data_IF_173053007682
#
_entry.id   IF_173053007682
#
_cell.length_a   1.000
_cell.length_b   1.000
_cell.length_c   1.000
_cell.angle_alpha   90.00
_cell.angle_beta   90.00
_cell.angle_gamma   90.00
#
_symmetry.space_group_name_H-M   'P 1'
#
loop_
_entity.id
_entity.type
_entity.pdbx_description
1 polymer ?
#
# COMPACT_ATOMS: atom_id res chain seq x y z
N UNK A 1 -49.46 24.65 -33.37
CA UNK A 1 -48.06 24.17 -32.61
C UNK A 1 -47.58 22.84 -32.22
N UNK A 2 -46.58 22.50 -32.70
CA UNK A 2 -45.89 21.19 -32.79
C UNK A 2 -45.71 20.85 -31.07
N UNK A 3 -46.18 19.95 -30.58
CA UNK A 3 -45.68 19.79 -29.29
C UNK A 3 -45.24 18.01 -28.75
N UNK A 4 -44.75 17.75 -27.90
CA UNK A 4 -44.47 16.29 -27.82
C UNK A 4 -43.59 15.71 -28.74
N UNK A 5 -43.22 13.67 -28.94
CA UNK A 5 -42.59 13.97 -29.54
C UNK A 5 -42.76 13.58 -31.06
N UNK A 6 -41.71 13.93 -32.01
CA UNK A 6 -42.50 13.79 -33.61
C UNK A 6 -40.88 13.28 -33.88
N UNK A 7 -41.61 12.18 -35.14
CA UNK A 7 -40.68 11.81 -35.69
C UNK A 7 -40.57 12.22 -37.13
N UNK A 8 -39.26 12.75 -37.68
CA UNK A 8 -39.07 13.64 -38.90
C UNK A 8 -38.09 13.06 -39.63
N UNK A 9 -38.64 12.56 -40.48
CA UNK A 9 -37.24 11.45 -42.02
C UNK A 9 -36.88 10.56 -41.08
N UNK A 10 -37.11 10.15 -39.91
CA UNK A 10 -36.59 8.93 -39.10
C UNK A 10 -35.72 9.53 -37.73
N UNK A 11 -35.43 10.95 -37.65
CA UNK A 11 -34.83 11.33 -36.27
C UNK A 11 -35.66 12.15 -35.57
N UNK A 12 -35.46 11.44 -34.32
CA UNK A 12 -36.44 12.23 -33.21
C UNK A 12 -36.68 13.66 -32.71
N UNK A 13 -37.68 14.42 -31.94
CA UNK A 13 -37.10 15.53 -31.70
C UNK A 13 -38.40 15.89 -30.56
N UNK A 14 -38.13 16.73 -29.52
CA UNK A 14 -39.13 17.01 -28.58
C UNK A 14 -39.38 18.35 -28.55
N UNK A 15 -40.62 18.51 -28.71
CA UNK A 15 -41.28 20.42 -28.01
C UNK A 15 -41.87 20.26 -27.03
N UNK A 16 -41.63 21.26 -26.47
CA UNK A 16 -42.48 21.08 -24.79
C UNK A 16 -43.29 21.95 -24.83
N UNK A 17 -44.57 21.14 -23.99
CA UNK A 17 -46.01 21.25 -24.81
C UNK A 17 -46.71 22.96 -24.11
N UNK A 18 -45.88 23.74 -23.35
CA UNK A 18 -46.16 25.41 -22.74
C UNK A 18 -45.34 26.30 -23.82
N UNK A 19 -44.38 26.15 -23.80
CA UNK A 19 -43.66 27.08 -25.04
C UNK A 19 -43.48 26.76 -26.63
N UNK A 20 -43.79 25.55 -26.81
CA UNK A 20 -43.09 25.14 -27.62
C UNK A 20 -41.71 24.91 -28.03
N UNK A 21 -40.35 25.18 -27.22
CA UNK A 21 -39.32 24.91 -27.74
C UNK A 21 -38.88 23.62 -27.86
N UNK A 22 -37.95 23.68 -28.90
CA UNK A 22 -37.06 22.27 -28.73
C UNK A 22 -36.55 21.86 -27.64
N UNK A 23 -36.26 20.82 -27.43
CA UNK A 23 -35.45 20.21 -25.82
C UNK A 23 -34.53 19.77 -26.85
N UNK A 24 -33.30 19.96 -26.04
CA UNK A 24 -31.82 19.97 -25.84
C UNK A 24 -30.89 19.21 -24.82
N UNK A 25 -30.04 18.30 -24.87
CA UNK A 25 -29.20 17.89 -23.71
C UNK A 25 -30.51 16.95 -23.26
N UNK A 26 -30.09 16.12 -21.81
CA UNK A 26 -30.74 15.58 -21.09
C UNK A 26 -32.41 16.43 -21.11
N UNK A 27 -33.44 15.15 -21.14
CA UNK A 27 -34.40 15.68 -21.17
C UNK A 27 -35.64 14.96 -20.70
N UNK A 28 -36.41 14.68 -19.33
CA UNK A 28 -37.16 14.10 -18.53
C UNK A 28 -38.52 14.24 -19.25
N UNK A 29 -39.23 13.51 -19.99
CA UNK A 29 -40.81 13.41 -19.97
C UNK A 29 -41.33 12.18 -20.14
N UNK A 30 -42.40 12.31 -19.48
CA UNK A 30 -43.02 10.36 -19.25
C UNK A 30 -42.51 9.55 -18.34
N UNK A 31 -41.85 10.40 -17.49
CA UNK A 31 -41.25 10.39 -16.29
C UNK A 31 -39.76 8.98 -17.02
N UNK A 32 -39.69 9.20 -18.09
CA UNK A 32 -38.42 8.70 -18.41
C UNK A 32 -37.18 9.95 -19.01
N UNK A 33 -35.91 9.24 -19.25
CA UNK A 33 -35.15 10.08 -19.80
C UNK A 33 -34.56 10.03 -21.07
N UNK A 34 -34.11 10.71 -21.64
CA UNK A 34 -33.79 11.13 -22.88
C UNK A 34 -32.91 11.70 -23.32
N UNK A 35 -31.79 11.87 -24.35
CA UNK A 35 -31.16 12.70 -24.74
C UNK A 35 -31.18 13.36 -26.15
N UNK A 36 -31.00 14.93 -26.08
CA UNK A 36 -31.60 15.53 -27.41
C UNK A 36 -30.18 16.01 -27.74
N UNK A 37 -29.35 15.85 -28.97
CA UNK A 37 -28.10 16.66 -29.36
C UNK A 37 -28.03 17.81 -28.92
N UNK A 38 -27.47 18.85 -28.34
CA UNK A 38 -27.14 19.97 -28.04
C UNK A 38 -27.27 21.17 -29.26
N UNK A 39 -27.07 20.89 -30.27
CA UNK A 39 -27.02 21.72 -31.33
C UNK A 39 -28.03 21.55 -31.97
N UNK A 40 -28.47 19.98 -32.59
CA UNK A 40 -29.50 20.18 -33.74
C UNK A 40 -30.78 19.75 -33.15
N UNK A 41 -30.89 19.45 -31.57
CA UNK A 41 -32.34 18.78 -30.63
C UNK A 41 -32.44 17.44 -31.24
N UNK A 42 -32.00 16.65 -32.13
CA UNK A 42 -31.94 15.22 -32.55
C UNK A 42 -32.13 14.52 -31.54
N UNK A 43 -32.70 13.30 -31.33
CA UNK A 43 -32.86 12.17 -30.51
C UNK A 43 -31.04 11.68 -30.40
N UNK A 44 -30.37 11.18 -29.63
CA UNK A 44 -29.35 10.50 -29.41
C UNK A 44 -29.72 9.00 -29.45
N UNK A 45 -29.21 7.92 -30.14
CA UNK A 45 -29.57 7.18 -30.37
C UNK A 45 -28.18 6.10 -29.75
N UNK A 46 -28.46 5.09 -29.13
CA UNK A 46 -27.23 3.86 -28.99
C UNK A 46 -26.14 4.76 -27.78
N UNK A 47 -25.25 4.50 -27.85
CA UNK A 47 -24.22 4.86 -27.46
C UNK A 47 -23.36 6.63 -27.26
N UNK A 48 -23.95 7.13 -25.46
CA UNK A 48 -23.45 8.53 -25.57
C UNK A 48 -23.10 8.42 -24.75
N UNK A 49 -21.99 9.18 -25.11
CA UNK A 49 -20.63 9.56 -24.36
C UNK A 49 -20.55 10.99 -23.37
N UNK A 50 -20.97 11.17 -22.18
CA UNK A 50 -21.53 12.89 -21.51
C UNK A 50 -20.74 12.87 -20.18
N UNK A 51 -20.39 14.20 -20.02
CA UNK A 51 -19.39 14.15 -18.47
C UNK A 51 -18.65 12.75 -17.92
N UNK A 52 -17.93 12.06 -19.15
CA UNK A 52 -17.09 11.36 -18.52
C UNK A 52 -17.86 9.54 -18.65
N UNK A 53 -18.64 10.00 -18.87
CA UNK A 53 -19.69 8.35 -18.36
C UNK A 53 -20.75 8.23 -19.85
N UNK A 54 -20.50 6.78 -20.22
CA UNK A 54 -21.56 6.40 -20.66
C UNK A 54 -22.78 6.51 -20.59
N UNK A 55 -23.69 6.10 -21.24
CA UNK A 55 -25.04 6.15 -21.67
C UNK A 55 -25.26 5.54 -22.52
N UNK A 56 -26.53 4.59 -22.85
CA UNK A 56 -27.24 4.02 -23.48
C UNK A 56 -28.55 4.42 -23.73
N UNK A 57 -29.11 4.72 -24.91
CA UNK A 57 -30.36 5.66 -25.64
C UNK A 57 -30.95 4.18 -26.34
N UNK A 58 -31.91 3.50 -26.03
CA UNK A 58 -32.71 2.82 -26.97
C UNK A 58 -32.95 3.16 -27.95
N UNK A 59 -32.36 2.48 -29.08
CA UNK A 59 -32.76 3.00 -30.50
C UNK A 59 -33.98 3.24 -31.23
N UNK A 60 -34.98 2.29 -30.33
CA UNK A 60 -36.10 2.08 -30.90
C UNK A 60 -37.16 2.87 -30.39
N UNK A 61 -36.81 3.35 -28.57
CA UNK A 61 -37.51 4.07 -28.10
C UNK A 61 -37.27 5.23 -27.78
N UNK A 62 -35.86 5.65 -27.80
CA UNK A 62 -34.96 6.88 -27.63
C UNK A 62 -34.96 7.09 -25.64
N UNK A 63 -35.59 6.37 -25.31
CA UNK A 63 -35.59 6.37 -23.78
C UNK A 63 -34.09 5.50 -23.28
N UNK A 64 -33.15 6.09 -22.36
CA UNK A 64 -32.35 5.70 -21.77
C UNK A 64 -32.44 4.82 -20.75
N UNK A 65 -31.32 3.52 -21.10
CA UNK A 65 -31.41 2.52 -20.15
C UNK A 65 -31.09 2.47 -19.06
N UNK A 66 -31.46 1.55 -18.17
CA UNK A 66 -31.14 1.47 -16.90
C UNK A 66 -31.19 0.61 -16.39
N UNK A 67 -30.25 -0.47 -15.23
CA UNK A 67 -30.30 -2.08 -15.24
C UNK A 67 -29.38 -2.68 -16.13
N UNK A 68 -29.46 -4.16 -16.08
CA UNK A 68 -28.63 -4.72 -17.01
C UNK A 68 -28.71 -4.53 -18.63
N UNK A 69 -28.02 -4.72 -19.54
CA UNK A 69 -28.18 -3.91 -21.03
C UNK A 69 -26.78 -4.76 -20.86
N UNK A 70 -27.44 -5.59 -22.58
CA UNK A 70 -26.64 -6.56 -23.35
C UNK A 70 -26.50 -6.19 -24.93
N UNK A 71 -25.25 -5.49 -25.23
CA UNK A 71 -25.26 -4.50 -26.70
C UNK A 71 -24.13 -5.25 -27.17
N UNK A 72 -24.62 -5.86 -28.74
CA UNK A 72 -22.75 -6.34 -28.87
C UNK A 72 -22.13 -7.73 -28.77
N UNK A 73 -23.60 -8.61 -28.08
CA UNK A 73 -22.63 -9.36 -27.40
C UNK A 73 -21.85 -9.37 -25.74
N UNK A 74 -21.71 -7.78 -25.74
CA UNK A 74 -21.15 -7.66 -24.36
C UNK A 74 -22.50 -7.33 -23.20
N UNK A 75 -22.22 -7.95 -22.34
CA UNK A 75 -22.95 -7.33 -21.47
C UNK A 75 -22.35 -5.89 -20.16
N UNK A 76 -23.31 -5.18 -20.05
CA UNK A 76 -23.21 -3.40 -18.81
C UNK A 76 -23.87 -4.09 -18.16
N UNK A 77 -23.88 -3.01 -17.03
CA UNK A 77 -24.93 -2.57 -15.99
C UNK A 77 -24.75 -1.09 -15.88
N UNK A 78 -26.03 -1.15 -16.24
CA UNK A 78 -26.55 0.80 -16.43
C UNK A 78 -27.19 1.13 -15.17
N UNK A 79 -26.23 2.08 -14.13
CA UNK A 79 -26.67 3.16 -13.04
C UNK A 79 -28.46 3.18 -12.83
N UNK A 80 -28.67 3.82 -11.89
CA UNK A 80 -30.40 4.19 -11.79
C UNK A 80 -29.89 5.49 -12.61
N UNK A 81 -28.87 6.21 -12.51
CA UNK A 81 -28.45 7.53 -13.21
C UNK A 81 -28.16 7.56 -14.97
N UNK A 82 -28.40 6.14 -14.90
CA UNK A 82 -28.33 5.57 -16.24
C UNK A 82 -26.51 5.65 -17.06
N UNK A 83 -25.80 5.45 -16.23
CA UNK A 83 -24.36 5.57 -16.56
C UNK A 83 -23.68 4.47 -16.46
N UNK A 84 -23.05 4.01 -16.95
CA UNK A 84 -22.47 2.86 -17.04
C UNK A 84 -21.92 2.52 -15.76
N UNK A 85 -21.89 1.22 -15.23
CA UNK A 85 -21.35 0.83 -14.24
C UNK A 85 -19.95 0.09 -14.36
N UNK A 86 -18.75 0.37 -13.76
CA UNK A 86 -17.32 0.46 -13.75
C UNK A 86 -17.09 -0.37 -12.24
N UNK A 87 -16.02 -1.77 -12.54
CA UNK A 87 -15.51 -1.93 -11.29
C UNK A 87 -16.45 -3.47 -10.94
N UNK A 88 -16.13 -3.52 -9.41
CA UNK A 88 -17.22 -4.72 -8.94
C UNK A 88 -18.26 -4.57 -8.50
N UNK A 89 -19.22 -5.54 -9.29
CA UNK A 89 -20.86 -5.33 -8.68
C UNK A 89 -21.30 -6.87 -8.82
N UNK A 90 -22.20 -7.00 -7.04
CA UNK A 90 -22.87 -8.24 -6.61
C UNK A 90 -23.99 -8.15 -7.53
N UNK A 91 -24.29 -9.02 -8.60
CA UNK A 91 -25.72 -9.45 -8.82
C UNK A 91 -25.65 -10.78 -8.50
N UNK A 92 -27.08 -11.01 -8.40
CA UNK A 92 -27.61 -12.55 -8.00
C UNK A 92 -26.83 -13.51 -7.18
N UNK A 93 -25.79 -12.80 -6.10
CA UNK A 93 -25.41 -13.36 -4.90
C UNK A 93 -23.42 -13.52 -5.94
N UNK A 94 -23.69 -13.49 -7.11
CA UNK A 94 -21.79 -13.51 -7.51
C UNK A 94 -21.70 -12.21 -7.86
N UNK A 95 -19.98 -12.37 -7.62
CA UNK A 95 -19.52 -10.88 -7.91
C UNK A 95 -19.33 -10.71 -9.33
N UNK A 96 -19.33 -9.96 -10.12
CA UNK A 96 -18.87 -8.95 -11.36
C UNK A 96 -17.93 -8.42 -12.07
N UNK A 97 -16.89 -8.51 -12.36
CA UNK A 97 -16.07 -7.20 -12.67
C UNK A 97 -16.46 -6.72 -13.86
N UNK A 98 -16.91 -5.56 -14.25
CA UNK A 98 -16.83 -4.67 -15.34
C UNK A 98 -15.82 -3.89 -15.36
N UNK A 99 -15.08 -3.79 -16.83
CA UNK A 99 -14.11 -3.55 -16.92
C UNK A 99 -13.93 -1.75 -17.24
N UNK A 100 -13.12 -1.30 -17.52
CA UNK A 100 -12.98 0.06 -17.92
C UNK A 100 -14.05 0.85 -19.07
N UNK A 101 -14.22 0.16 -19.93
CA UNK A 101 -14.81 0.18 -21.15
C UNK A 101 -16.62 -0.04 -20.24
N UNK A 102 -16.71 -0.16 -19.58
CA UNK A 102 -18.01 -0.59 -18.75
C UNK A 102 -19.02 -2.17 -18.99
N UNK A 103 -17.72 -2.90 -20.02
CA UNK A 103 -18.29 -4.23 -19.98
C UNK A 103 -17.76 -5.45 -19.03
N UNK A 104 -18.66 -6.22 -18.84
CA UNK A 104 -18.16 -7.56 -17.93
C UNK A 104 -17.30 -8.01 -18.83
N UNK A 105 -16.03 -8.51 -17.41
CA UNK A 105 -15.10 -9.60 -17.75
C UNK A 105 -15.90 -11.01 -17.64
N UNK A 106 -15.40 -11.50 -18.40
CA UNK A 106 -15.58 -12.69 -18.32
C UNK A 106 -14.69 -14.31 -19.08
N UNK A 107 -13.91 -14.09 -19.16
CA UNK A 107 -12.51 -14.64 -19.62
C UNK A 107 -11.43 -14.25 -19.42
N UNK A 108 -10.49 -14.58 -19.03
CA UNK A 108 -8.92 -14.86 -19.04
C UNK A 108 -8.80 -13.77 -18.21
N UNK A 109 -7.30 -12.92 -17.94
CA UNK A 109 -6.98 -12.74 -17.10
C UNK A 109 -7.23 -10.78 -16.82
N UNK A 110 -7.63 -10.52 -15.85
CA UNK A 110 -8.34 -8.99 -15.76
C UNK A 110 -7.16 -8.00 -14.66
N UNK A 111 -6.89 -6.96 -14.93
CA UNK A 111 -6.45 -6.43 -13.58
C UNK A 111 -7.36 -5.01 -13.08
N UNK A 112 -7.68 -5.34 -11.97
CA UNK A 112 -8.21 -4.18 -11.16
C UNK A 112 -7.15 -3.72 -10.06
N UNK A 113 -7.03 -2.69 -10.23
CA UNK A 113 -5.68 -1.66 -9.93
C UNK A 113 -4.25 -2.60 -9.75
N UNK A 114 -3.57 -2.73 -8.65
CA UNK A 114 -2.51 -3.54 -8.69
C UNK A 114 -2.89 -5.57 -8.68
N UNK A 115 -4.08 -5.47 -8.42
CA UNK A 115 -4.53 -7.23 -8.63
C UNK A 115 -4.79 -7.63 -9.59
N UNK A 116 -4.55 -8.59 -9.78
CA UNK A 116 -4.63 -9.55 -11.08
C UNK A 116 -5.92 -10.38 -10.62
N UNK A 117 -6.77 -10.69 -11.35
CA UNK A 117 -7.91 -11.90 -11.11
C UNK A 117 -7.95 -13.01 -12.57
N UNK A 118 -8.41 -14.05 -12.58
CA UNK A 118 -8.67 -14.75 -13.92
C UNK A 118 -10.22 -15.06 -13.47
N UNK A 119 -10.72 -15.14 -15.09
CA UNK A 119 -11.94 -15.24 -15.49
C UNK A 119 -12.66 -16.41 -16.51
N UNK A 120 -13.22 -17.43 -15.69
CA UNK A 120 -13.03 -19.24 -16.36
C UNK A 120 -13.65 -18.57 -17.39
N UNK A 121 -13.46 -18.57 -18.74
CA UNK A 121 -14.40 -18.49 -20.26
C UNK A 121 -15.90 -19.55 -19.98
N UNK A 122 -15.56 -20.73 -19.06
CA UNK A 122 -16.98 -21.40 -19.30
C UNK A 122 -18.09 -21.13 -18.36
N UNK A 123 -17.96 -20.20 -17.22
CA UNK A 123 -18.62 -19.94 -16.32
C UNK A 123 -18.84 -18.23 -16.28
N UNK A 124 -17.71 -17.53 -17.02
CA UNK A 124 -17.95 -16.20 -16.68
C UNK A 124 -17.76 -15.88 -15.48
N UNK A 125 -17.00 -16.46 -14.10
CA UNK A 125 -16.77 -16.02 -13.45
C UNK A 125 -15.18 -16.12 -12.43
N UNK A 126 -14.72 -14.89 -11.88
CA UNK A 126 -13.64 -15.03 -11.42
C UNK A 126 -13.29 -16.32 -10.82
N UNK A 127 -12.10 -16.94 -11.06
CA UNK A 127 -11.33 -18.31 -10.45
C UNK A 127 -11.23 -18.17 -8.59
N UNK A 128 -11.12 -18.78 -8.06
CA UNK A 128 -10.48 -19.21 -6.62
C UNK A 128 -9.38 -20.14 -6.46
N UNK A 129 -8.45 -20.07 -5.49
CA UNK A 129 -7.45 -21.63 -4.89
C UNK A 129 -7.06 -22.15 -6.15
N UNK A 130 -6.63 -23.06 -6.26
CA UNK A 130 -5.11 -23.99 -7.15
C UNK A 130 -6.50 -23.99 -8.51
N UNK A 131 -5.82 -23.15 -9.18
CA UNK A 131 -6.19 -23.26 -10.28
C UNK A 131 -5.41 -23.32 -11.88
N UNK A 132 -5.41 -24.26 -12.74
CA UNK A 132 -4.92 -24.44 -13.77
C UNK A 132 -4.89 -23.73 -15.14
N UNK A 133 -4.33 -22.84 -15.43
CA UNK A 133 -4.77 -22.09 -16.51
C UNK A 133 -3.32 -22.06 -17.58
N UNK A 134 -3.81 -22.74 -19.12
CA UNK A 134 -2.74 -23.03 -20.18
C UNK A 134 -1.73 -24.04 -19.67
N UNK A 135 -2.44 -25.51 -18.76
CA UNK A 135 -0.52 -26.04 -18.60
C UNK A 135 0.04 -25.44 -17.40
N UNK A 136 -0.46 -24.50 -16.73
CA UNK A 136 0.45 -23.68 -15.26
C UNK A 136 -0.69 -23.70 -14.37
N UNK A 137 -0.29 -24.29 -13.09
CA UNK A 137 -1.26 -24.35 -12.01
C UNK A 137 -1.08 -22.46 -10.95
N UNK A 138 -1.63 -21.70 -11.20
CA UNK A 138 -1.72 -20.50 -9.78
C UNK A 138 -2.71 -20.66 -9.10
N UNK A 139 -2.08 -19.59 -8.33
CA UNK A 139 -2.96 -20.00 -6.67
C UNK A 139 -4.00 -18.70 -6.59
N UNK A 140 -4.77 -18.56 -6.19
CA UNK A 140 -5.87 -17.40 -6.23
C UNK A 140 -6.30 -17.78 -4.64
N UNK A 141 -6.67 -16.46 -3.97
CA UNK A 141 -7.20 -16.05 -2.59
C UNK A 141 -8.39 -16.26 -2.97
N UNK A 142 -9.81 -16.11 -1.60
CA UNK A 142 -11.02 -16.49 -2.19
C UNK A 142 -11.56 -15.28 -2.52
N UNK A 143 -11.03 -14.08 -2.43
CA UNK A 143 -11.45 -12.89 -2.73
C UNK A 143 -11.21 -12.97 -4.40
N UNK A 144 -10.73 -14.13 -5.15
CA UNK A 144 -10.19 -13.99 -6.69
C UNK A 144 -8.91 -13.55 -6.98
N UNK A 145 -7.87 -12.42 -5.94
CA UNK A 145 -7.27 -11.68 -6.46
C UNK A 145 -5.69 -13.25 -5.99
N UNK A 146 -5.11 -13.12 -7.47
CA UNK A 146 -4.58 -13.91 -7.74
C UNK A 146 -2.78 -13.60 -6.70
N UNK A 147 -2.18 -14.74 -6.49
CA UNK A 147 -0.80 -14.64 -5.90
C UNK A 147 0.30 -14.60 -6.58
N UNK A 148 0.86 -13.55 -7.03
CA UNK A 148 2.19 -13.58 -7.84
C UNK A 148 3.30 -13.99 -7.93
N UNK A 149 3.55 -14.25 -6.09
CA UNK A 149 4.25 -15.15 -5.65
C UNK A 149 4.46 -15.90 -4.42
N UNK A 150 4.50 -17.19 -4.29
CA UNK A 150 4.49 -18.17 -3.05
C UNK A 150 6.35 -18.27 -3.43
N UNK A 151 6.44 -17.99 -2.02
CA UNK A 151 7.76 -18.97 -1.41
C UNK A 151 7.32 -20.18 -1.16
N UNK A 152 9.04 -21.18 -1.78
CA UNK A 152 8.79 -22.83 -1.10
C UNK A 152 8.68 -22.70 0.58
N UNK A 153 7.80 -24.01 0.50
CA UNK A 153 7.53 -24.85 1.78
C UNK A 153 8.62 -24.65 3.06
N UNK A 154 7.81 -23.66 3.65
CA UNK A 154 9.13 -23.22 4.70
C UNK A 154 9.76 -22.22 5.19
N UNK A 155 9.48 -21.39 4.18
CA UNK A 155 9.82 -20.09 4.03
C UNK A 155 8.36 -18.97 4.48
N UNK A 156 8.79 -17.92 4.88
CA UNK A 156 8.09 -16.37 4.83
C UNK A 156 6.92 -16.30 3.59
N UNK A 157 5.88 -16.64 4.04
CA UNK A 157 5.02 -16.29 2.31
C UNK A 157 4.58 -14.88 2.31
N UNK A 158 4.51 -14.14 1.44
CA UNK A 158 3.82 -12.92 1.17
C UNK A 158 2.51 -12.97 2.16
N UNK A 159 2.30 -11.59 2.06
CA UNK A 159 0.84 -11.61 3.09
C UNK A 159 0.11 -9.67 2.60
N UNK A 160 -1.19 -10.14 2.29
CA UNK A 160 -1.99 -8.91 1.77
C UNK A 160 -2.06 -7.91 2.76
N UNK A 161 -1.56 -8.06 4.49
CA UNK A 161 -1.01 -7.04 5.46
C UNK A 161 0.15 -7.30 6.46
N UNK A 162 0.21 -6.10 6.91
CA UNK A 162 1.25 -6.19 8.19
C UNK A 162 0.54 -6.60 9.00
N UNK A 163 0.85 -7.41 10.56
CA UNK A 163 0.16 -7.58 11.57
C UNK A 163 -0.18 -6.91 12.15
N UNK A 164 -1.58 -6.43 12.54
CA UNK A 164 -1.68 -5.19 13.46
C UNK A 164 -0.92 -5.51 14.93
N UNK A 165 -1.09 -4.34 15.29
CA UNK A 165 -0.18 -4.28 17.17
C UNK A 165 -1.13 -3.81 18.00
N UNK A 166 -2.67 -3.68 17.58
CA UNK A 166 -3.81 -3.34 18.43
C UNK A 166 -3.25 -2.28 19.21
N UNK A 167 -2.96 -2.33 20.17
CA UNK A 167 -2.83 -1.46 21.24
C UNK A 167 -1.18 -1.48 21.92
N UNK A 168 -0.16 -1.79 21.28
CA UNK A 168 1.17 -2.56 21.38
C UNK A 168 1.34 -1.35 20.74
N UNK A 169 2.47 -0.72 22.21
CA UNK A 169 3.20 0.69 22.03
C UNK A 169 4.32 1.02 22.71
N UNK A 170 5.48 1.80 22.81
CA UNK A 170 6.21 1.87 23.91
C UNK A 170 6.43 3.08 24.83
N UNK A 171 5.84 2.66 26.58
CA UNK A 171 6.31 3.88 27.62
C UNK A 171 7.80 3.69 27.41
N UNK A 172 7.97 5.06 27.54
CA UNK A 172 9.50 5.49 27.34
C UNK A 172 9.91 5.51 28.78
N UNK A 173 10.95 4.34 28.93
CA UNK A 173 12.12 3.95 30.31
C UNK A 173 13.45 4.39 29.49
N UNK A 174 14.01 3.91 30.62
CA UNK A 174 15.69 4.20 30.40
C UNK A 174 16.38 2.95 29.59
N UNK A 175 16.93 3.58 28.87
CA UNK A 175 17.45 2.91 27.41
C UNK A 175 16.53 2.35 26.08
N UNK A 176 15.27 3.52 26.36
CA UNK A 176 14.43 3.29 25.38
C UNK A 176 14.84 3.81 23.93
N UNK A 177 14.77 3.69 22.93
CA UNK A 177 14.96 4.25 21.16
C UNK A 177 14.04 4.22 20.56
N UNK A 178 14.35 5.33 19.61
CA UNK A 178 13.42 5.10 18.72
C UNK A 178 12.67 6.34 17.64
N UNK A 179 11.40 6.20 17.30
CA UNK A 179 10.71 7.72 16.59
C UNK A 179 10.10 8.61 18.33
N UNK A 180 9.78 7.66 18.82
CA UNK A 180 9.19 8.51 20.36
C UNK A 180 10.26 9.21 21.04
N UNK A 181 11.37 8.83 21.45
CA UNK A 181 12.69 9.31 22.30
C UNK A 181 12.68 10.72 21.10
N UNK A 182 13.16 10.03 20.06
CA UNK A 182 13.53 11.43 19.19
C UNK A 182 12.40 12.83 19.38
N UNK A 183 11.19 12.23 19.14
CA UNK A 183 10.29 13.30 18.93
C UNK A 183 9.88 13.87 21.06
N UNK A 184 10.35 13.38 22.01
CA UNK A 184 10.50 13.67 23.35
C UNK A 184 11.51 14.53 23.31
N UNK A 185 12.66 14.42 22.91
CA UNK A 185 14.10 14.90 23.02
C UNK A 185 13.93 16.57 21.78
N UNK A 186 12.93 16.19 20.88
CA UNK A 186 13.24 17.58 19.83
C UNK A 186 11.77 18.66 20.70
N UNK A 187 11.08 17.92 21.38
CA UNK A 187 10.27 18.73 22.26
C UNK A 187 10.57 19.32 23.08
N UNK A 188 11.73 19.03 24.09
CA UNK A 188 12.43 19.26 25.07
C UNK A 188 13.69 20.17 24.84
N UNK A 189 13.68 20.39 23.55
CA UNK A 189 15.14 20.89 22.62
C UNK A 189 16.85 20.31 22.72
N UNK A 190 16.53 19.02 22.89
CA UNK A 190 17.47 18.10 23.28
C UNK A 190 18.22 17.73 22.24
N UNK A 191 16.97 17.57 20.95
CA UNK A 191 17.71 17.20 19.46
C UNK A 191 18.94 17.90 18.54
N UNK A 192 19.22 16.79 18.17
CA UNK A 192 20.35 17.83 17.00
C UNK A 192 20.58 16.00 16.31
N UNK A 193 20.66 16.23 14.82
CA UNK A 193 21.66 15.47 14.23
C UNK A 193 22.66 14.41 14.28
N UNK A 194 23.45 14.81 15.38
CA UNK A 194 24.33 13.59 15.81
C UNK A 194 23.76 13.15 17.22
N UNK A 195 23.16 13.41 17.64
CA UNK A 195 22.36 12.67 19.25
C UNK A 195 21.13 11.57 18.58
N UNK A 196 21.93 10.61 19.63
CA UNK A 196 20.96 9.11 19.28
C UNK A 196 19.35 9.47 20.78
N UNK A 197 18.66 8.68 19.31
CA UNK A 197 17.10 8.64 20.21
C UNK A 197 17.52 8.01 21.01
N UNK A 198 17.72 7.76 22.21
CA UNK A 198 18.08 7.12 23.67
C UNK A 198 17.53 7.99 24.94
N UNK A 199 16.66 6.99 25.55
CA UNK A 199 16.50 7.71 26.75
C UNK A 199 17.69 7.51 28.19
N UNK A 200 18.28 7.92 27.98
CA UNK A 200 19.71 8.63 28.99
C UNK A 200 19.52 9.50 29.84
N UNK A 201 20.44 9.70 30.95
CA UNK A 201 19.91 10.37 31.86
C UNK A 201 19.88 11.83 32.00
N UNK A 202 20.44 12.61 30.90
CA UNK A 202 20.19 14.21 30.36
C UNK A 202 18.32 13.96 30.35
N UNK A 203 17.85 13.06 29.26
CA UNK A 203 16.53 12.86 28.63
C UNK A 203 15.58 12.75 30.12
N UNK A 204 16.08 11.50 30.51
CA UNK A 204 15.12 11.47 31.92
C UNK A 204 14.96 12.82 33.39
N UNK A 205 15.85 13.94 33.46
CA UNK A 205 16.46 14.75 34.06
C UNK A 205 15.67 16.03 33.32
N UNK A 206 15.01 16.07 31.85
CA UNK A 206 14.56 16.92 31.87
C UNK A 206 12.89 16.28 31.06
N UNK A 207 12.82 15.32 31.26
CA UNK A 207 11.44 14.93 31.82
C UNK A 207 10.71 15.17 32.81
N UNK A 208 11.41 14.90 33.87
CA UNK A 208 11.16 15.32 35.41
C UNK A 208 11.38 16.79 35.38
N UNK A 209 11.74 17.56 34.87
CA UNK A 209 12.05 19.05 35.08
C UNK A 209 10.43 19.17 34.33
N UNK A 210 10.19 18.56 33.21
CA UNK A 210 8.68 18.99 32.56
C UNK A 210 7.88 18.99 33.32
N UNK A 211 7.69 17.48 34.06
CA UNK A 211 6.34 16.77 34.54
C UNK A 211 6.44 17.61 35.55
N UNK A 212 7.45 18.48 36.65
CA UNK A 212 7.14 19.30 37.51
C UNK A 212 6.59 20.47 37.24
N UNK A 213 6.66 21.04 35.58
CA UNK A 213 5.86 21.89 35.42
C UNK A 213 4.34 22.01 35.06
N UNK A 214 4.52 20.49 34.80
CA UNK A 214 2.85 20.25 34.38
C UNK A 214 2.07 19.92 35.95
N UNK A 215 2.61 19.69 36.69
CA UNK A 215 1.99 19.42 38.23
C UNK A 215 2.01 17.17 38.07
N UNK A 216 2.49 17.24 37.53
CA UNK A 216 2.56 15.65 36.95
C UNK A 216 3.86 15.05 37.47
N UNK A 217 3.69 13.78 37.97
CA UNK A 217 4.62 12.79 38.81
C UNK A 217 6.04 13.04 38.11
N UNK A 218 6.61 13.53 38.97
CA UNK A 218 8.63 13.08 38.07
C UNK A 218 9.40 12.03 38.45
N UNK A 219 8.66 11.27 37.74
CA UNK A 219 9.27 9.71 36.94
C UNK A 219 10.64 9.72 36.56
N UNK A 220 10.54 10.75 35.56
CA UNK A 220 11.61 10.67 34.07
C UNK A 220 11.03 9.66 33.37
N UNK A 221 9.60 9.10 33.56
CA UNK A 221 9.31 8.18 32.46
C UNK A 221 8.19 8.92 31.68
N UNK A 222 8.62 8.66 30.20
CA UNK A 222 7.14 9.48 29.10
C UNK A 222 6.32 7.83 29.08
N UNK A 223 5.00 8.12 29.87
CA UNK A 223 4.01 7.31 29.83
C UNK A 223 3.12 8.20 29.15
N UNK A 224 1.76 8.18 28.89
CA UNK A 224 0.74 8.51 27.85
C UNK A 224 0.42 9.68 28.38
N UNK A 225 0.31 9.94 30.10
CA UNK A 225 0.01 11.34 30.81
C UNK A 225 0.61 12.03 30.34
N UNK A 226 2.04 11.69 30.46
CA UNK A 226 2.90 12.94 30.02
C UNK A 226 3.54 12.94 28.77
N UNK A 227 3.22 11.88 27.66
CA UNK A 227 3.32 12.38 26.62
C UNK A 227 2.27 13.16 25.80
N UNK A 228 1.00 13.31 26.13
CA UNK A 228 -0.28 13.90 26.04
C UNK A 228 -0.29 15.78 26.46
N UNK A 229 0.46 15.90 27.99
CA UNK A 229 1.04 16.52 28.37
C UNK A 229 1.64 17.75 27.69
N UNK A 230 2.73 17.22 26.87
CA UNK A 230 4.21 17.25 26.07
C UNK A 230 3.29 18.07 24.82
N UNK A 231 1.77 17.84 24.34
CA UNK A 231 1.57 18.36 23.15
C UNK A 231 2.62 18.27 21.80
N UNK A 232 2.55 17.13 21.53
CA UNK A 232 3.95 17.00 20.64
C UNK A 232 3.18 17.03 18.97
N UNK A 233 1.97 17.50 18.89
CA UNK A 233 0.95 16.85 17.79
C UNK A 233 1.58 15.04 16.79
N UNK A 234 1.96 14.63 17.43
CA UNK A 234 1.95 13.13 17.25
C UNK A 234 1.20 12.52 17.84
N UNK A 235 0.64 11.03 17.17
CA UNK A 235 -0.35 10.18 18.13
C UNK A 235 0.98 9.38 19.24
N UNK A 236 0.35 9.39 19.82
CA UNK A 236 0.35 7.95 21.30
C UNK A 236 1.52 6.31 20.52
N UNK A 237 0.38 6.15 19.71
CA UNK A 237 0.91 4.87 18.48
C UNK A 237 1.73 5.41 17.58
N UNK A 238 2.65 6.27 17.40
CA UNK A 238 3.15 6.88 16.10
C UNK A 238 4.60 5.78 15.97
N UNK A 239 4.92 5.00 16.89
CA UNK A 239 6.18 3.70 17.18
C UNK A 239 5.22 2.85 16.36
N UNK A 240 4.07 2.53 15.83
CA UNK A 240 3.26 1.60 15.42
C UNK A 240 3.49 2.04 13.80
N UNK A 241 3.96 2.82 12.97
CA UNK A 241 4.64 2.83 11.33
C UNK A 241 4.88 1.77 11.01
N UNK A 242 3.93 1.45 9.94
CA UNK A 242 4.15 0.10 9.17
C UNK A 242 3.56 0.31 7.13
N UNK A 243 4.95 0.39 6.99
CA UNK A 243 4.61 0.49 5.83
C UNK A 243 3.60 -0.33 4.78
N UNK A 244 2.85 -0.17 3.46
CA UNK A 244 1.52 -0.73 3.53
C UNK A 244 2.31 -1.51 2.47
N UNK A 245 2.30 -2.66 2.26
CA UNK A 245 2.51 -3.82 1.54
C UNK A 245 2.05 -3.58 -0.01
N UNK A 246 3.04 -3.88 -0.72
CA UNK A 246 2.54 -4.08 -2.20
C UNK A 246 1.34 -5.30 -2.58
N UNK A 247 0.98 -4.83 -3.60
CA UNK A 247 -0.66 -5.99 -4.05
C UNK A 247 0.10 -7.58 -3.57
N UNK A 248 -0.89 -8.52 -3.30
CA UNK A 248 -0.48 -9.87 -3.40
C UNK A 248 -0.35 -10.37 -5.07
N UNK A 249 -0.49 -9.80 -5.52
CA UNK A 249 -0.21 -10.22 -7.18
C UNK A 249 0.97 -9.78 -7.42
N UNK A 250 1.62 -9.09 -6.53
CA UNK A 250 2.98 -8.56 -7.20
C UNK A 250 4.08 -10.42 -7.01
N UNK A 251 4.59 -9.98 -8.20
CA UNK A 251 5.58 -11.25 -8.86
C UNK A 251 6.75 -11.12 -8.05
N UNK A 252 7.68 -12.69 -7.67
CA UNK A 252 8.78 -12.32 -7.11
C UNK A 252 9.72 -11.12 -7.43
N UNK A 253 9.93 -10.62 -8.35
CA UNK A 253 10.85 -9.38 -9.20
C UNK A 253 10.11 -8.00 -8.50
N UNK A 254 8.57 -8.45 -8.75
CA UNK A 254 8.46 -6.70 -8.56
C UNK A 254 8.35 -6.82 -6.69
N UNK A 255 8.18 -7.70 -6.39
CA UNK A 255 8.63 -7.78 -4.33
C UNK A 255 9.97 -6.97 -3.95
N UNK A 256 10.57 -7.74 -4.90
CA UNK A 256 12.34 -7.44 -4.51
C UNK A 256 12.68 -5.82 -5.44
N UNK A 257 11.86 -5.21 -5.79
CA UNK A 257 11.82 -3.97 -6.32
C UNK A 257 11.16 -3.09 -5.57
N UNK A 258 10.11 -3.83 -4.82
CA UNK A 258 9.31 -2.99 -4.27
C UNK A 258 10.09 -2.73 -2.72
N UNK A 259 10.71 -3.48 -2.07
CA UNK A 259 11.66 -3.69 -0.94
C UNK A 259 12.74 -2.52 -1.28
N UNK A 260 13.53 -2.66 -2.33
CA UNK A 260 14.61 -1.60 -2.52
C UNK A 260 13.78 -0.42 -2.82
N UNK A 261 12.82 -0.38 -3.58
CA UNK A 261 12.20 0.95 -3.95
C UNK A 261 11.51 1.73 -2.59
N UNK A 262 11.42 1.05 -2.07
CA UNK A 262 11.22 1.75 -0.65
C UNK A 262 11.63 2.89 0.42
N UNK A 263 13.29 1.76 0.38
CA UNK A 263 14.20 1.91 0.87
C UNK A 263 15.15 3.36 0.06
N UNK A 264 15.06 2.99 -1.54
CA UNK A 264 15.52 4.57 -2.06
C UNK A 264 14.73 5.25 -1.86
N UNK A 265 13.67 5.39 -1.81
CA UNK A 265 12.71 6.28 -1.36
C UNK A 265 12.61 7.17 -0.16
N UNK A 266 13.66 6.62 0.59
CA UNK A 266 14.23 6.93 1.89
C UNK A 266 15.23 7.67 2.15
N UNK A 267 16.23 7.45 0.97
CA UNK A 267 17.69 8.61 0.97
C UNK A 267 17.29 9.59 1.34
N UNK A 268 18.55 9.93 2.36
CA UNK A 268 18.54 11.50 2.41
C UNK A 268 17.32 11.70 3.81
N UNK A 269 16.97 10.51 4.27
CA UNK A 269 16.14 10.62 5.47
C UNK A 269 17.61 10.08 7.05
N UNK A 270 17.29 11.11 7.73
CA UNK A 270 18.10 11.15 8.85
C UNK A 270 18.13 10.00 9.91
N UNK A 271 19.23 10.00 10.52
CA UNK A 271 19.35 8.43 11.11
C UNK A 271 18.14 8.86 12.90
N UNK A 272 17.79 7.63 13.10
CA UNK A 272 17.24 7.85 14.24
C UNK A 272 17.33 5.99 15.06
N UNK A 273 18.12 6.00 16.33
CA UNK A 273 18.81 4.79 16.69
C UNK A 273 17.33 4.11 17.02
N UNK A 274 16.96 2.34 16.56
CA UNK A 274 15.66 2.47 17.48
C UNK A 274 14.61 2.64 16.18
N UNK A 275 15.05 3.66 15.11
CA UNK A 275 13.90 4.57 14.03
C UNK A 275 13.48 3.49 13.11
N UNK A 276 12.07 3.45 13.09
CA UNK A 276 11.65 2.47 12.24
C UNK A 276 9.98 3.53 11.72
N UNK A 277 10.24 4.72 11.37
CA UNK A 277 9.04 5.56 11.46
C UNK A 277 8.65 6.12 10.07
N UNK A 278 8.31 6.94 9.52
CA UNK A 278 8.51 7.61 7.88
C UNK A 278 9.43 8.39 8.13
N UNK A 279 9.66 8.75 6.80
CA UNK A 279 11.03 9.74 6.19
C UNK A 279 11.63 10.76 7.11
N UNK A 280 10.29 11.54 7.79
CA UNK A 280 10.71 12.38 8.64
C UNK A 280 11.58 12.43 9.89
N UNK A 281 10.78 11.27 10.52
CA UNK A 281 11.61 10.87 12.33
C UNK A 281 12.45 9.93 11.40
N UNK A 282 12.86 9.29 10.92
CA UNK A 282 14.09 8.72 10.71
C UNK A 282 14.16 7.52 10.83
N UNK A 283 15.35 6.72 10.52
CA UNK A 283 15.67 5.21 10.18
C UNK A 283 17.21 5.00 11.05
N UNK A 284 16.70 3.53 11.64
CA UNK A 284 18.27 3.04 12.13
C UNK A 284 18.54 1.80 10.52
N UNK A 285 19.55 1.60 10.66
CA UNK A 285 19.69 0.19 9.53
C UNK A 285 18.89 -1.16 9.32
N UNK A 286 18.26 -1.36 10.75
CA UNK A 286 17.37 -2.89 10.60
C UNK A 286 15.88 -2.05 10.89
N UNK A 287 15.68 -0.73 10.97
CA UNK A 287 14.37 0.06 10.90
C UNK A 287 14.00 0.50 9.54
N UNK A 288 14.86 0.62 8.53
CA UNK A 288 14.76 1.16 6.87
C UNK A 288 14.29 -0.43 6.40
N UNK A 289 15.28 -2.01 7.06
CA UNK A 289 15.17 -3.13 6.36
C UNK A 289 13.83 -3.36 6.59
N UNK A 290 13.09 -3.33 7.97
CA UNK A 290 12.07 -4.33 8.25
C UNK A 290 10.99 -3.05 7.49
N UNK A 291 11.09 -1.61 7.60
CA UNK A 291 9.72 -1.11 6.64
C UNK A 291 9.92 -1.59 4.70
N UNK A 292 11.48 -1.65 4.79
CA UNK A 292 11.39 -1.96 3.32
C UNK A 292 10.94 -3.43 2.91
N UNK A 293 10.53 -4.65 4.31
CA UNK A 293 10.26 -5.88 3.85
C UNK A 293 9.15 -5.70 4.36
N UNK A 294 8.09 -5.00 4.90
CA UNK A 294 6.97 -4.77 5.19
C UNK A 294 5.85 -4.01 3.93
N UNK A 295 6.68 -3.14 3.28
CA UNK A 295 6.26 -2.72 2.04
C UNK A 295 6.23 -3.98 0.88
N UNK A 296 7.27 -4.95 0.93
CA UNK A 296 7.33 -5.83 -0.25
C UNK A 296 6.19 -7.11 0.70
N UNK A 297 5.80 -6.88 1.59
CA UNK A 297 4.77 -8.06 1.99
C UNK A 297 5.23 -8.78 2.97
N UNK A 298 6.27 -8.86 3.37
CA UNK A 298 7.07 -9.66 4.31
C UNK A 298 6.99 -9.20 5.75
N UNK A 299 6.21 -10.05 6.41
CA UNK A 299 5.92 -9.45 8.07
C UNK A 299 6.82 -10.72 8.95
N UNK A 300 7.71 -10.37 9.16
CA UNK A 300 8.47 -11.52 10.15
C UNK A 300 8.34 -11.75 11.42
N UNK A 301 7.26 -11.70 11.73
CA UNK A 301 6.52 -11.86 13.26
C UNK A 301 7.49 -13.15 14.12
N UNK A 302 7.87 -12.49 15.46
CA UNK A 302 7.71 -11.63 16.07
C UNK A 302 8.52 -10.36 16.16
N UNK A 303 9.14 -10.28 15.19
CA UNK A 303 9.91 -9.34 14.77
C UNK A 303 9.12 -7.98 14.69
N UNK A 304 8.93 -6.77 15.43
CA UNK A 304 7.75 -5.61 14.76
C UNK A 304 8.86 -4.21 15.15
N UNK A 305 7.76 -2.99 14.99
CA UNK A 305 8.27 -1.67 15.04
C UNK A 305 8.79 -1.48 16.49
N UNK A 306 7.68 -1.92 17.64
CA UNK A 306 7.52 -1.63 19.03
C UNK A 306 8.63 -2.56 19.38
N UNK A 307 9.23 -3.61 19.35
CA UNK A 307 10.17 -4.33 19.65
C UNK A 307 11.34 -3.65 19.28
N UNK A 308 11.42 -3.39 18.00
CA UNK A 308 12.51 -2.64 17.60
C UNK A 308 13.01 -1.42 18.56
N UNK A 309 12.43 -0.36 19.25
CA UNK A 309 12.80 0.48 20.01
C UNK A 309 13.17 -0.07 21.50
N UNK A 310 13.30 -1.25 21.72
CA UNK A 310 13.82 -1.83 23.41
C UNK A 310 14.96 -1.83 23.23
N UNK A 311 15.64 -1.82 24.65
CA UNK A 311 16.92 -1.16 24.94
C UNK A 311 17.80 -2.37 24.53
N UNK A 312 17.50 -3.86 24.53
CA UNK A 312 18.45 -4.75 24.37
C UNK A 312 18.05 -5.84 22.73
N UNK A 313 16.86 -5.39 22.44
CA UNK A 313 16.80 -5.82 21.45
C UNK A 313 17.29 -5.15 19.89
N UNK A 314 17.77 -6.19 19.37
CA UNK A 314 18.80 -6.20 18.18
C UNK A 314 17.98 -6.91 16.92
N UNK A 315 17.05 -5.67 15.77
CA UNK A 315 15.93 -6.37 15.01
C UNK A 315 17.12 -6.99 14.24
N UNK A 316 18.83 -6.42 13.79
CA UNK A 316 19.44 -6.90 13.08
C UNK A 316 19.94 -8.19 12.86
N UNK A 317 20.16 -8.82 14.38
CA UNK A 317 20.61 -10.01 14.92
C UNK A 317 18.86 -10.82 14.60
N UNK A 318 17.84 -10.56 14.93
CA UNK A 318 17.06 -11.08 14.81
C UNK A 318 16.42 -11.60 13.55
N UNK A 319 16.41 -10.53 12.40
CA UNK A 319 16.23 -10.57 11.24
C UNK A 319 17.43 -11.80 10.65
N UNK A 320 18.69 -11.91 11.21
CA UNK A 320 19.54 -12.63 10.73
C UNK A 320 19.37 -14.46 11.23
N UNK A 321 18.83 -14.27 12.42
CA UNK A 321 18.53 -15.71 12.77
C UNK A 321 16.74 -15.86 12.57
N UNK A 322 15.94 -15.09 11.79
CA UNK A 322 14.94 -15.41 11.25
C UNK A 322 14.69 -16.57 10.51
N UNK A 323 14.31 -17.64 11.34
CA UNK A 323 13.98 -19.38 10.46
C UNK A 323 13.43 -19.33 9.45
N UNK A 324 12.63 -18.51 9.30
CA UNK A 324 11.64 -18.59 7.84
C UNK A 324 12.33 -17.56 6.89
N UNK A 325 13.47 -17.44 7.28
CA UNK A 325 14.11 -16.60 5.75
C UNK A 325 15.36 -17.64 5.15
N UNK A 326 15.87 -17.34 4.03
CA UNK A 326 16.84 -18.70 3.53
C UNK A 326 18.08 -17.92 3.50
N UNK A 327 18.93 -18.46 4.06
CA UNK A 327 20.40 -18.57 4.32
C UNK A 327 21.02 -18.83 3.16
N UNK A 328 21.77 -17.98 2.48
CA UNK A 328 23.02 -18.49 1.50
C UNK A 328 24.37 -17.95 1.40
N UNK A 329 24.74 -18.52 0.86
CA UNK A 329 26.34 -17.93 0.69
C UNK A 329 26.81 -16.57 0.23
N UNK A 330 27.49 -15.35 0.99
CA UNK A 330 27.90 -14.44 0.34
C UNK A 330 28.17 -14.35 -0.93
N UNK A 331 29.02 -15.36 -1.38
CA UNK A 331 29.34 -15.42 -2.97
C UNK A 331 28.16 -15.57 -3.88
N UNK A 332 26.86 -16.08 -3.15
CA UNK A 332 25.81 -16.35 -3.72
C UNK A 332 25.09 -15.04 -3.53
N UNK A 333 25.16 -14.16 -3.34
CA UNK A 333 23.93 -12.61 -3.09
C UNK A 333 23.77 -12.35 -4.34
N UNK A 334 22.13 -12.39 -4.59
CA UNK A 334 21.32 -11.40 -5.45
C UNK A 334 20.95 -10.56 -4.97
N UNK A 335 20.44 -9.34 -5.77
CA UNK A 335 19.71 -8.05 -6.16
C UNK A 335 18.40 -8.90 -4.79
N UNK A 336 18.13 -7.61 -3.64
CA UNK A 336 17.35 -8.54 -2.86
C UNK A 336 17.43 -8.78 -1.59
N UNK A 337 19.05 -9.24 -1.25
CA UNK A 337 19.44 -10.17 -0.23
C UNK A 337 19.59 -8.77 0.56
N UNK A 338 19.82 -9.50 1.73
CA UNK A 338 20.01 -8.91 2.87
C UNK A 338 21.60 -9.23 3.58
N UNK A 339 22.39 -7.53 3.45
CA UNK A 339 23.92 -8.29 3.81
C UNK A 339 23.90 -7.74 5.32
N UNK A 340 24.21 -8.38 6.15
CA UNK A 340 24.61 -8.48 7.44
C UNK A 340 26.28 -7.93 7.89
N UNK A 341 27.00 -7.41 9.22
CA UNK A 341 27.61 -7.07 9.02
C UNK A 341 28.03 -7.40 10.48
N UNK A 342 29.32 -8.06 10.96
CA UNK A 342 29.59 -8.63 12.53
C UNK A 342 30.84 -7.55 12.91
N UNK A 343 30.55 -7.30 14.32
CA UNK A 343 31.99 -7.47 15.03
C UNK A 343 31.58 -8.10 16.35
N UNK A 344 33.14 -8.73 15.97
CA UNK A 344 33.43 -9.84 17.35
C UNK A 344 32.65 -10.76 17.18
N UNK A 345 32.33 -11.37 15.72
CA UNK A 345 31.47 -12.35 15.70
C UNK A 345 29.50 -12.04 15.79
N UNK A 346 29.36 -10.98 15.98
CA UNK A 346 27.76 -10.47 16.58
C UNK A 346 27.52 -9.79 15.75
N UNK A 347 26.19 -9.74 14.83
CA UNK A 347 25.54 -9.16 14.23
C UNK A 347 25.50 -7.56 14.54
N UNK A 348 26.05 -6.61 13.93
CA UNK A 348 25.59 -4.78 14.62
C UNK A 348 24.88 -4.44 13.48
N UNK A 349 25.24 -4.46 11.63
CA UNK A 349 24.39 -3.52 11.22
C UNK A 349 23.61 -4.95 10.20
N UNK A 350 23.02 -3.96 9.36
CA UNK A 350 22.33 -4.88 8.15
C UNK A 350 22.09 -4.01 6.93
N UNK A 351 22.18 -4.56 5.57
CA UNK A 351 21.85 -3.14 4.31
C UNK A 351 21.05 -4.12 3.37
N UNK A 352 20.35 -3.26 2.60
CA UNK A 352 19.68 -4.29 1.51
C UNK A 352 20.43 -4.25 0.28
N UNK A 353 20.70 -5.22 -0.40
CA UNK A 353 21.95 -5.62 -1.70
C UNK A 353 21.14 -4.97 -2.60
N UNK A 354 21.49 -4.37 -3.48
CA UNK A 354 21.06 -3.44 -4.38
C UNK A 354 22.21 -4.01 -6.19
N UNK A 355 22.99 -5.36 -6.29
CA UNK A 355 23.60 -5.87 -6.82
C UNK A 355 25.24 -4.68 -7.38
N UNK A 356 26.02 -5.47 -8.11
CA UNK A 356 27.11 -4.50 -8.55
C UNK A 356 27.71 -4.54 -7.34
N UNK A 357 27.82 -4.86 -5.81
CA UNK A 357 28.68 -4.47 -4.78
C UNK A 357 28.09 -3.30 -4.04
N UNK A 358 27.04 -3.16 -4.57
CA UNK A 358 26.10 -1.69 -3.56
C UNK A 358 24.89 -2.26 -2.48
N UNK A 359 24.90 -1.63 -1.39
CA UNK A 359 24.02 -1.28 -0.39
C UNK A 359 23.07 -0.21 -0.32
N UNK A 360 22.00 -0.19 0.09
CA UNK A 360 21.05 0.82 0.70
C UNK A 360 20.90 0.50 2.09
N UNK A 361 21.36 1.22 3.00
CA UNK A 361 21.23 1.72 4.51
C UNK A 361 21.34 2.44 5.02
N UNK A 362 21.28 2.95 6.58
CA UNK A 362 21.63 3.63 7.63
C UNK A 362 22.82 3.33 8.69
N UNK A 363 23.43 3.60 9.00
CA UNK A 363 24.47 2.95 9.69
C UNK A 363 25.17 4.05 10.75
N UNK A 364 24.89 5.52 10.27
CA UNK A 364 25.62 6.51 11.85
C UNK A 364 24.68 7.32 11.78
N UNK A 365 24.72 8.16 12.69
CA UNK A 365 24.30 9.75 13.09
C UNK A 365 24.61 10.67 12.31
N UNK A 366 24.21 11.60 11.96
CA UNK A 366 24.44 12.83 11.06
C UNK A 366 25.04 12.16 9.44
N UNK A 367 24.93 10.70 9.22
CA UNK A 367 24.30 10.37 7.84
C UNK A 367 23.24 9.58 7.39
N UNK A 368 22.58 10.34 6.81
CA UNK A 368 22.11 9.77 5.88
C UNK A 368 21.61 9.04 5.30
N UNK A 369 20.52 7.87 5.24
CA UNK A 369 19.91 6.32 4.27
C UNK A 369 20.50 7.17 3.38
N UNK A 370 21.62 5.94 2.48
CA UNK A 370 22.20 6.14 1.32
C UNK A 370 22.62 5.03 0.39
N UNK A 371 23.05 5.17 -0.57
CA UNK A 371 23.87 4.02 -1.09
C UNK A 371 25.31 4.24 -1.20
N UNK A 372 26.07 2.94 -0.62
CA UNK A 372 27.52 2.71 -0.36
C UNK A 372 27.59 1.49 -1.13
N UNK A 373 28.97 1.35 -1.42
CA UNK A 373 29.81 0.17 -1.78
C UNK A 373 29.21 -1.00 -0.29
N UNK A 374 29.27 -2.76 -0.70
CA UNK A 374 28.98 -3.89 0.48
C UNK A 374 30.01 -3.53 1.31
N UNK A 375 30.97 -2.99 1.10
CA UNK A 375 32.25 -3.19 2.60
C UNK A 375 32.04 -2.13 2.96
N UNK A 376 31.10 -1.31 3.14
CA UNK A 376 31.32 0.26 3.67
C UNK A 376 32.17 0.18 4.38
N UNK A 377 31.95 1.20 5.77
CA UNK A 377 32.80 1.80 6.49
C UNK A 377 33.53 0.49 7.18
N UNK A 378 32.98 -0.86 7.17
CA UNK A 378 33.31 -2.13 7.84
C UNK A 378 34.20 -2.75 7.29
N UNK A 379 34.23 -2.96 6.07
CA UNK A 379 35.14 -3.99 5.27
C UNK A 379 34.83 -5.58 4.75
N UNK A 380 35.58 -6.15 4.14
CA UNK A 380 35.16 -7.46 4.27
C UNK A 380 34.90 -8.19 5.02
N UNK A 381 35.95 -8.39 5.90
CA UNK A 381 36.43 -8.97 6.79
C UNK A 381 35.32 -9.32 8.18
N UNK A 382 34.16 -8.18 8.08
CA UNK A 382 33.62 -7.71 8.59
C UNK A 382 32.09 -7.97 8.23
N UNK A 383 31.76 -8.61 7.32
CA UNK A 383 30.59 -8.95 6.85
C UNK A 383 30.63 -10.79 6.67
N UNK A 384 29.34 -10.69 7.57
CA UNK A 384 28.72 -12.64 7.76
C UNK A 384 28.64 -12.84 6.20
N UNK A 385 29.38 -14.31 6.66
CA UNK A 385 29.33 -15.62 5.45
C UNK A 385 28.39 -16.10 4.94
N UNK A 386 27.54 -15.66 5.71
CA UNK A 386 26.05 -15.75 4.85
C UNK A 386 25.30 -14.67 4.74
N UNK A 387 24.51 -14.24 3.28
CA UNK A 387 23.02 -13.30 3.55
C UNK A 387 21.97 -14.01 3.64
N UNK A 388 20.66 -13.01 3.96
CA UNK A 388 19.51 -13.58 4.30
C UNK A 388 19.09 -13.27 2.86
N UNK A 389 18.12 -13.90 2.45
CA UNK A 389 17.36 -14.08 0.99
C UNK A 389 15.76 -14.18 1.66
N UNK A 390 15.27 -13.05 1.31
CA UNK A 390 13.82 -12.64 1.55
C UNK A 390 12.87 -13.08 0.98
N UNK A 391 13.27 -13.35 -0.44
CA UNK A 391 12.43 -14.02 -1.61
C UNK A 391 13.13 -15.22 -2.03
N UNK A 392 12.48 -16.36 -1.71
CA UNK A 392 13.86 -18.07 -2.26
C UNK A 392 13.61 -18.06 -3.37
#
# INVERSE_FOLDING_TARGET
MVQGQINLSGKYYYFYGLTGDMATGWTKHNGVWHYYDKSTGAAVLGWLKDGGKWYYLNPSTTVMHVGPLKVGGKEYFMQSSGAAFVGWLKVGGSWHLYGSDGARVTSGWAKDGSDWYYFNPATGNYVTGNTVINGTTYRFLPSGKWIGYTAPGGYLQPSQSITSLGSQTNTLTYGMNGVKVRIVQQRLGLWYSTKLASVDGAFQTAVRSFQRRMGLSQTGVVDKATWDAMQTGYSWYVDQYQAAPVSISATRSERIEAMIGYAYNQRGSSYTWGGAGPYGLGYDCSGLTLQALYHAGMDPQPINVVKHGWPSYRTSQELYKYSKFQHVPLSARQRGDLIFYTTDGVVTHVAIYLGDDQVIHTDWMGRPARIEHITVSYGWGNIASQVVRPFP
#
